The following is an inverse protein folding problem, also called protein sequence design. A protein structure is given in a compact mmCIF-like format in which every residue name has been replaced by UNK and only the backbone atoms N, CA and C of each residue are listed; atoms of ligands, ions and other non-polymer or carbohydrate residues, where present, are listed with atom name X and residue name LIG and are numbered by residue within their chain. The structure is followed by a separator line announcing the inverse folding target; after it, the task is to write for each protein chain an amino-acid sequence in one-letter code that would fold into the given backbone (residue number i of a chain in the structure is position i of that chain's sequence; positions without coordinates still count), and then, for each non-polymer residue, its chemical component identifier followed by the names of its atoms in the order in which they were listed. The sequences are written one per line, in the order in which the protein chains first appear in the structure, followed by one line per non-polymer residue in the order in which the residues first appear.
data_IF_016600512030
#
_entry.id   IF_016600512030
#
_cell.length_a   1.000
_cell.length_b   1.000
_cell.length_c   1.000
_cell.angle_alpha   90.00
_cell.angle_beta   90.00
_cell.angle_gamma   90.00
#
_symmetry.space_group_name_H-M   'P 1'
#
loop_
_entity.id
_entity.type
_entity.pdbx_description
1 polymer ?
#
# COMPACT_ATOMS: atom_id res chain seq x y z
N UNK A 1 12.23 11.70 17.12
CA UNK A 1 11.19 11.09 16.65
C UNK A 1 10.21 9.12 17.59
N UNK A 2 8.94 9.81 17.16
CA UNK A 2 8.15 8.73 17.85
C UNK A 2 8.73 7.19 16.64
N UNK A 3 8.32 5.39 17.26
CA UNK A 3 8.33 5.78 18.68
C UNK A 3 9.28 5.98 19.73
N UNK A 4 9.10 5.76 20.78
CA UNK A 4 10.09 6.06 22.19
C UNK A 4 10.43 4.62 22.08
N UNK A 5 11.08 4.54 23.17
CA UNK A 5 11.67 3.31 23.82
C UNK A 5 11.14 1.96 23.95
N UNK A 6 11.67 0.74 24.01
CA UNK A 6 11.09 -0.52 23.77
C UNK A 6 10.58 -0.86 22.41
N UNK A 7 10.34 0.22 21.42
CA UNK A 7 10.17 -0.28 19.80
C UNK A 7 11.42 0.62 18.90
N UNK A 8 11.88 1.25 19.22
CA UNK A 8 12.96 2.01 18.99
C UNK A 8 14.20 2.30 19.72
N UNK A 9 15.13 2.12 19.33
CA UNK A 9 16.41 1.74 20.28
C UNK A 9 16.79 3.10 20.21
N UNK A 10 16.63 4.02 19.22
CA UNK A 10 17.04 5.17 19.07
C UNK A 10 16.48 6.35 18.67
N UNK A 11 15.77 6.68 18.86
CA UNK A 11 14.92 7.83 18.80
C UNK A 11 14.84 9.45 18.34
N UNK A 12 16.39 9.41 18.09
CA UNK A 12 17.05 10.96 17.84
C UNK A 12 17.69 10.80 16.57
N UNK A 13 17.24 11.91 16.00
CA UNK A 13 17.27 12.32 14.44
C UNK A 13 17.81 13.78 13.99
N UNK A 14 18.27 14.21 12.84
CA UNK A 14 18.61 15.70 12.49
C UNK A 14 17.36 15.95 11.46
N UNK A 15 16.01 16.34 11.84
CA UNK A 15 15.37 17.30 11.15
C UNK A 15 15.38 17.75 9.77
N UNK A 16 15.12 17.65 8.67
CA UNK A 16 14.99 18.73 7.34
C UNK A 16 13.75 18.73 7.31
N UNK A 17 13.45 20.32 7.05
CA UNK A 17 11.86 20.56 6.94
C UNK A 17 12.00 21.82 5.73
N UNK A 18 13.18 22.28 4.61
CA UNK A 18 12.91 22.68 3.96
C UNK A 18 13.69 21.95 2.35
N UNK A 19 12.67 22.88 1.25
CA UNK A 19 13.40 21.92 -0.04
C UNK A 19 14.79 21.92 -0.17
N UNK A 20 15.63 22.62 0.08
CA UNK A 20 17.27 22.83 0.10
C UNK A 20 18.30 21.24 0.50
N UNK A 21 17.69 21.58 1.83
CA UNK A 21 17.97 20.26 2.68
C UNK A 21 17.61 18.91 2.29
N UNK A 22 16.36 18.55 2.56
CA UNK A 22 15.54 17.45 1.47
C UNK A 22 16.72 16.47 0.82
N UNK A 23 16.71 17.10 -0.32
CA UNK A 23 17.26 16.14 -1.43
C UNK A 23 18.87 15.31 -0.75
N UNK A 24 19.16 16.03 0.02
CA UNK A 24 19.86 15.30 0.66
C UNK A 24 19.59 13.58 1.00
N UNK A 25 18.29 13.14 1.55
CA UNK A 25 18.07 12.12 1.86
C UNK A 25 17.81 11.13 0.42
N UNK A 26 18.08 11.49 -0.80
CA UNK A 26 17.95 10.95 -1.97
C UNK A 26 19.40 10.33 -2.08
N UNK A 27 20.68 10.93 -1.81
CA UNK A 27 21.71 10.20 -2.62
C UNK A 27 22.37 9.72 -1.71
N UNK A 28 22.17 8.17 -2.37
CA UNK A 28 22.59 7.24 -1.61
C UNK A 28 23.80 6.88 -1.57
N UNK A 29 25.31 7.69 -2.21
CA UNK A 29 26.07 8.02 -1.90
C UNK A 29 26.71 8.30 -0.59
N UNK A 30 25.42 9.06 0.23
CA UNK A 30 25.73 9.99 1.77
C UNK A 30 24.83 9.51 2.72
N UNK A 31 23.63 8.23 2.31
CA UNK A 31 23.17 7.93 3.12
C UNK A 31 22.47 6.71 2.72
N UNK A 32 22.56 5.72 4.03
CA UNK A 32 22.44 4.61 3.82
C UNK A 32 20.40 4.34 4.20
N UNK A 33 20.66 3.26 3.13
CA UNK A 33 18.72 3.34 3.47
C UNK A 33 17.91 1.45 3.89
N UNK A 34 19.11 1.20 4.84
CA UNK A 34 19.02 0.25 5.24
C UNK A 34 17.77 -0.15 6.06
N UNK A 35 16.93 -0.85 6.32
CA UNK A 35 16.00 -0.64 7.41
C UNK A 35 15.16 0.07 8.03
N UNK A 36 14.77 1.12 7.53
CA UNK A 36 14.55 2.96 8.23
C UNK A 36 12.82 3.16 7.17
N UNK A 37 12.68 2.08 6.49
CA UNK A 37 11.34 2.77 5.36
C UNK A 37 10.71 3.16 6.94
N UNK A 38 10.03 2.66 7.84
CA UNK A 38 9.24 3.40 9.07
C UNK A 38 9.95 4.07 10.57
N UNK A 39 10.92 4.71 9.69
CA UNK A 39 11.76 5.33 10.53
C UNK A 39 12.89 4.90 11.39
N UNK A 40 12.89 5.11 12.64
CA UNK A 40 13.74 4.58 13.58
C UNK A 40 13.29 3.50 14.19
N UNK A 41 12.45 2.16 13.51
CA UNK A 41 12.18 1.33 13.74
C UNK A 41 11.80 0.01 12.49
N UNK A 42 11.64 -1.23 12.56
CA UNK A 42 11.70 -1.72 11.57
C UNK A 42 10.95 -2.91 12.32
N UNK A 43 9.12 -3.36 11.76
CA UNK A 43 8.71 -3.76 11.88
C UNK A 43 9.05 -5.46 12.20
N UNK A 44 8.88 -6.39 12.81
CA UNK A 44 8.94 -8.05 12.93
C UNK A 44 8.93 -8.43 11.44
N UNK A 45 9.82 -9.17 10.81
CA UNK A 45 10.04 -10.02 9.77
C UNK A 45 9.16 -11.05 9.91
N UNK A 46 8.47 -11.69 11.01
CA UNK A 46 7.54 -12.47 11.09
C UNK A 46 5.72 -11.45 10.52
N UNK A 47 6.21 -10.67 10.26
CA UNK A 47 4.71 -9.69 9.50
C UNK A 47 5.11 -10.07 8.29
N UNK A 48 5.97 -10.23 7.58
CA UNK A 48 6.76 -11.04 6.26
C UNK A 48 7.06 -11.95 5.67
N UNK A 49 6.76 -12.98 6.44
CA UNK A 49 7.02 -14.32 6.08
C UNK A 49 8.62 -14.69 6.67
N UNK A 50 9.29 -13.50 7.44
CA UNK A 50 10.76 -13.98 8.01
C UNK A 50 11.67 -13.14 6.71
N UNK A 51 11.12 -12.64 5.84
CA UNK A 51 11.81 -12.05 4.72
C UNK A 51 12.09 -10.43 5.15
N UNK A 52 13.60 -10.04 5.55
CA UNK A 52 13.41 -7.91 4.84
C UNK A 52 13.26 -8.06 3.36
N UNK A 53 11.93 -7.09 3.28
CA UNK A 53 11.03 -7.27 1.89
C UNK A 53 12.40 -6.17 1.52
N UNK A 54 11.78 -6.00 0.10
CA UNK A 54 12.94 -4.39 -0.82
C UNK A 54 12.32 -3.35 -0.35
N UNK A 55 11.51 -2.60 0.76
CA UNK A 55 11.44 -1.46 0.76
C UNK A 55 12.05 -1.10 1.74
N UNK A 56 12.77 -2.23 2.65
CA UNK A 56 13.67 -2.38 3.98
C UNK A 56 15.61 -2.64 3.34
N UNK A 57 16.09 -2.69 2.14
CA UNK A 57 17.21 -3.22 1.35
C UNK A 57 17.24 -2.18 0.88
N UNK A 58 18.71 -1.67 1.46
CA UNK A 58 19.38 -0.93 1.20
C UNK A 58 20.04 -1.15 -0.42
N UNK A 59 20.26 -0.18 -1.60
CA UNK A 59 20.81 -0.39 -2.68
C UNK A 59 21.93 -1.07 -2.91
N UNK A 60 23.09 -1.41 -2.19
CA UNK A 60 24.32 -2.15 -1.98
C UNK A 60 23.91 -3.65 -1.63
N UNK A 61 22.46 -3.92 -1.04
CA UNK A 61 22.28 -5.02 -1.09
C UNK A 61 21.90 -5.77 -2.42
N UNK A 62 22.24 -7.30 -2.72
CA UNK A 62 22.26 -7.52 -4.03
C UNK A 62 20.93 -7.71 -4.49
N UNK A 63 19.98 -8.45 -3.37
CA UNK A 63 18.62 -8.59 -3.37
C UNK A 63 17.76 -7.50 -3.37
N UNK A 64 18.20 -6.19 -3.33
CA UNK A 64 17.23 -5.12 -3.87
C UNK A 64 17.14 -4.80 -4.94
N UNK A 65 18.09 -5.03 -5.91
CA UNK A 65 18.29 -4.88 -7.30
C UNK A 65 17.23 -5.88 -8.13
N UNK A 66 17.65 -7.03 -7.69
CA UNK A 66 16.41 -8.33 -8.24
C UNK A 66 15.16 -7.95 -8.10
N UNK A 67 14.81 -7.54 -6.77
CA UNK A 67 13.17 -7.67 -6.15
C UNK A 67 12.94 -6.30 -6.89
N UNK A 68 13.25 -5.03 -6.80
CA UNK A 68 13.22 -4.14 -8.05
C UNK A 68 13.16 -4.08 -9.30
N UNK A 69 13.69 -5.28 -9.82
CA UNK A 69 13.33 -5.52 -11.09
C UNK A 69 12.35 -6.16 -11.32
N UNK A 70 12.20 -7.51 -10.33
CA UNK A 70 10.71 -7.92 -10.55
C UNK A 70 9.70 -7.03 -10.72
N UNK A 71 9.34 -5.82 -9.50
CA UNK A 71 8.76 -4.70 -9.58
C UNK A 71 8.67 -4.36 -11.23
N UNK A 72 9.60 -4.03 -11.34
CA UNK A 72 9.47 -3.18 -13.15
C UNK A 72 8.80 -4.59 -13.68
N UNK A 73 9.43 -5.61 -13.95
CA UNK A 73 9.09 -6.87 -14.71
C UNK A 73 7.11 -6.67 -14.61
N UNK A 74 6.61 -6.75 -13.30
CA UNK A 74 5.09 -6.61 -13.19
C UNK A 74 4.29 -5.71 -13.48
N UNK A 75 5.17 -4.70 -13.38
CA UNK A 75 4.48 -3.04 -13.70
C UNK A 75 4.31 -2.81 -15.55
N UNK A 76 5.35 -3.43 -16.01
CA UNK A 76 5.55 -3.44 -17.34
C UNK A 76 4.72 -4.62 -18.57
N UNK A 77 4.57 -5.83 -17.72
CA UNK A 77 4.12 -6.51 -18.41
C UNK A 77 2.47 -6.73 -18.26
N UNK A 78 1.84 -5.60 -17.02
CA UNK A 78 0.31 -5.52 -17.25
C UNK A 78 0.25 -4.44 -17.38
N UNK A 79 1.08 -3.48 -18.38
CA UNK A 79 0.55 -2.41 -18.83
C UNK A 79 -0.60 -1.60 -19.36
N UNK A 80 -1.42 -2.67 -20.60
CA UNK A 80 -2.23 -2.81 -20.87
C UNK A 80 -3.48 -2.98 -20.42
N UNK A 81 -3.51 -3.74 -19.43
CA UNK A 81 -4.88 -3.72 -18.33
C UNK A 81 -5.19 -2.38 -17.22
N UNK A 82 -3.83 -1.58 -17.16
CA UNK A 82 -4.13 -0.41 -16.16
C UNK A 82 -5.43 0.69 -16.53
N UNK A 83 -5.91 0.87 -17.50
CA UNK A 83 -6.37 1.59 -17.72
C UNK A 83 -8.28 0.89 -17.90
N UNK A 84 -8.34 -0.08 -18.71
CA UNK A 84 -9.18 -0.96 -18.79
C UNK A 84 -9.91 -1.43 -17.19
N UNK A 85 -8.49 -1.85 -16.45
CA UNK A 85 -9.36 -2.13 -15.12
C UNK A 85 -9.61 -1.25 -13.88
N UNK A 86 -8.97 0.15 -13.98
CA UNK A 86 -9.24 1.32 -13.39
C UNK A 86 -10.25 1.89 -14.35
N UNK A 87 -11.23 1.65 -15.24
CA UNK A 87 -12.28 2.60 -15.62
C UNK A 87 -13.12 1.37 -14.99
N UNK A 88 -13.18 -0.14 -15.27
CA UNK A 88 -13.79 -0.85 -14.80
C UNK A 88 -14.14 -1.07 -13.06
N UNK A 89 -13.31 -0.77 -12.19
CA UNK A 89 -13.02 -1.05 -10.15
C UNK A 89 -13.82 0.42 -10.15
N UNK A 90 -13.71 1.73 -10.79
CA UNK A 90 -13.50 2.80 -10.37
C UNK A 90 -15.15 3.07 -10.95
N UNK A 91 -15.73 2.74 -11.94
CA UNK A 91 -17.04 2.79 -12.21
C UNK A 91 -17.84 2.14 -10.98
N UNK A 92 -17.64 1.01 -10.96
CA UNK A 92 -18.11 0.17 -9.90
C UNK A 92 -18.38 0.73 -8.46
N UNK A 93 -17.13 1.45 -8.37
CA UNK A 93 -17.30 2.50 -6.91
C UNK A 93 -18.13 3.64 -7.13
N UNK A 94 -18.24 4.40 -8.33
CA UNK A 94 -19.15 5.32 -8.57
C UNK A 94 -20.47 4.95 -8.67
N UNK A 95 -20.96 4.02 -9.48
CA UNK A 95 -22.22 3.39 -8.67
C UNK A 95 -22.83 2.98 -6.75
N UNK A 96 -21.97 2.96 -6.61
CA UNK A 96 -22.04 2.07 -5.63
C UNK A 96 -22.68 3.54 -4.79
N UNK A 97 -21.33 4.74 -5.06
CA UNK A 97 -21.38 5.85 -3.91
C UNK A 97 -22.87 6.59 -4.71
N UNK A 98 -23.41 6.81 -5.83
CA UNK A 98 -24.38 7.30 -6.08
C UNK A 98 -25.52 6.82 -5.80
N UNK A 99 -25.76 5.52 -5.48
CA UNK A 99 -26.71 4.13 -5.04
C UNK A 99 -26.86 4.94 -2.84
N UNK A 100 -25.64 4.85 -3.17
CA UNK A 100 -25.45 5.07 -1.36
C UNK A 100 -26.01 6.65 -1.07
N UNK A 101 -25.40 7.73 -2.53
CA UNK A 101 -26.06 9.06 -1.89
C UNK A 101 -27.53 9.09 -1.80
N UNK A 102 -28.13 8.38 -3.20
CA UNK A 102 -29.43 8.77 -3.33
C UNK A 102 -30.54 8.39 -2.50
N UNK A 103 -30.14 7.05 -1.41
CA UNK A 103 -30.40 6.72 -0.37
C UNK A 103 -30.21 6.99 0.99
N UNK A 104 -29.17 7.50 1.34
CA UNK A 104 -29.14 8.26 2.63
C UNK A 104 -28.67 9.80 2.49
N UNK A 105 -28.61 10.59 1.32
CA UNK A 105 -28.09 11.75 1.38
C UNK A 105 -26.45 12.43 1.51
N UNK A 106 -26.06 10.94 1.81
CA UNK A 106 -24.41 10.94 1.51
C UNK A 106 -23.80 9.61 1.57
N UNK A 107 -22.45 9.85 1.01
CA UNK A 107 -21.82 8.45 0.80
C UNK A 107 -20.47 8.17 1.25
N UNK A 108 -20.54 6.94 1.27
CA UNK A 108 -18.75 7.09 2.40
C UNK A 108 -17.95 6.48 1.53
N UNK A 109 -16.95 7.40 1.00
CA UNK A 109 -15.85 6.96 -0.18
C UNK A 109 -15.09 6.31 0.77
N UNK A 110 -14.45 6.17 1.57
CA UNK A 110 -13.07 5.27 2.34
C UNK A 110 -13.44 4.05 1.91
N UNK A 111 -14.40 3.49 2.50
CA UNK A 111 -14.73 1.43 2.24
C UNK A 111 -15.33 1.47 0.83
N UNK A 112 -15.71 2.11 0.19
CA UNK A 112 -15.69 1.75 -1.05
C UNK A 112 -14.24 2.09 -2.07
N UNK A 113 -13.68 2.97 -1.47
CA UNK A 113 -12.20 3.22 -2.02
C UNK A 113 -11.23 2.33 -1.94
N UNK A 114 -11.58 1.85 -0.48
CA UNK A 114 -10.57 0.65 -0.42
C UNK A 114 -11.23 -0.80 -1.14
N UNK A 115 -12.26 -0.77 -1.24
CA UNK A 115 -12.43 -1.93 -2.35
C UNK A 115 -12.13 -1.93 -3.81
N UNK A 116 -12.73 -0.85 -4.05
CA UNK A 116 -12.40 -0.74 -5.74
C UNK A 116 -10.75 -0.42 -5.79
N UNK A 117 -9.80 0.16 -5.00
CA UNK A 117 -8.48 0.05 -4.98
C UNK A 117 -7.91 -1.55 -5.29
N UNK A 118 -8.32 -2.15 -4.20
CA UNK A 118 -7.75 -3.94 -4.39
C UNK A 118 -8.15 -4.96 -5.37
N UNK A 119 -9.48 -4.98 -5.73
CA UNK A 119 -9.90 -4.79 -7.30
C UNK A 119 -8.98 -4.42 -8.04
N UNK A 120 -8.86 -3.03 -8.43
CA UNK A 120 -8.14 -2.50 -9.68
C UNK A 120 -6.77 -3.22 -9.32
N UNK A 121 -6.35 -3.17 -8.42
CA UNK A 121 -4.65 -3.67 -8.32
C UNK A 121 -4.65 -5.32 -8.71
N UNK A 122 -5.69 -5.92 -7.73
CA UNK A 122 -5.67 -7.52 -8.18
C UNK A 122 -6.25 -7.73 -9.89
N UNK A 123 -7.15 -6.68 -10.64
CA UNK A 123 -7.74 -7.30 -11.64
C UNK A 123 -5.92 -6.61 -12.74
N UNK A 124 -5.50 -5.50 -12.45
CA UNK A 124 -4.81 -5.16 -13.52
C UNK A 124 -3.10 -5.58 -13.08
N UNK A 125 -2.95 -6.09 -11.84
CA UNK A 125 -1.20 -6.44 -11.66
C UNK A 125 -1.51 -8.20 -11.98
N UNK A 126 -2.58 -8.51 -11.68
CA UNK A 126 -2.70 -10.21 -11.66
C UNK A 126 -3.72 -11.23 -12.36
N UNK A 127 -4.57 -10.38 -13.07
CA UNK A 127 -5.16 -10.83 -14.17
C UNK A 127 -6.33 -11.41 -13.41
N UNK A 128 -6.77 -11.50 -12.08
CA UNK A 128 -7.70 -11.96 -11.28
C UNK A 128 -8.83 -10.75 -10.16
N UNK A 129 -10.10 -11.35 -10.38
CA UNK A 129 -10.90 -10.44 -10.13
C UNK A 129 -10.72 -11.13 -8.57
N UNK A 130 -10.75 -10.50 -7.08
CA UNK A 130 -10.44 -11.01 -5.54
C UNK A 130 -12.04 -11.93 -5.37
N UNK A 131 -12.93 -11.65 -5.97
CA UNK A 131 -15.07 -12.08 -5.69
C UNK A 131 -14.84 -13.38 -6.00
N UNK A 132 -13.88 -13.54 -7.22
CA UNK A 132 -14.08 -15.07 -7.84
C UNK A 132 -12.90 -15.80 -6.45
N UNK A 133 -12.00 -15.40 -6.20
CA UNK A 133 -11.25 -16.48 -5.17
C UNK A 133 -12.08 -16.56 -3.74
N UNK A 134 -11.12 -17.47 -2.95
CA UNK A 134 -11.42 -17.34 -1.52
C UNK A 134 -11.50 -16.12 -0.65
N UNK A 135 -10.57 -15.08 -1.40
CA UNK A 135 -10.45 -13.73 -0.71
C UNK A 135 -11.73 -13.11 -0.61
N UNK A 136 -12.49 -13.08 -2.01
CA UNK A 136 -13.60 -12.36 -1.89
C UNK A 136 -13.57 -11.07 -1.70
N UNK A 137 -13.94 -10.22 -0.57
CA UNK A 137 -14.14 -8.54 -0.56
C UNK A 137 -13.42 -8.61 0.92
N UNK A 138 -12.72 -9.34 1.68
CA UNK A 138 -11.75 -9.34 2.62
C UNK A 138 -10.62 -8.67 2.84
N UNK A 139 -10.33 -8.54 1.75
CA UNK A 139 -9.07 -8.11 0.97
C UNK A 139 -8.67 -6.96 2.37
N UNK A 140 -9.15 -5.85 1.32
CA UNK A 140 -9.20 -5.01 2.24
C UNK A 140 -9.03 -4.74 3.64
N UNK A 141 -9.97 -5.08 4.09
CA UNK A 141 -9.76 -5.71 6.54
C UNK A 141 -8.63 -6.47 6.34
N UNK A 142 -8.36 -7.53 5.53
CA UNK A 142 -7.24 -8.61 6.19
C UNK A 142 -5.73 -7.16 6.26
N UNK A 143 -5.98 -6.62 4.86
CA UNK A 143 -4.48 -5.89 4.69
C UNK A 143 -4.57 -4.40 5.62
N UNK A 144 -5.63 -3.77 6.33
CA UNK A 144 -6.15 -3.17 7.18
C UNK A 144 -5.35 -3.64 8.22
N UNK A 145 -5.87 -5.03 8.48
CA UNK A 145 -5.23 -5.30 10.01
C UNK A 145 -4.32 -5.36 10.02
N UNK A 146 -3.43 -6.13 9.31
CA UNK A 146 -2.00 -6.11 9.10
C UNK A 146 -1.32 -5.11 9.01
N UNK A 147 -1.58 -3.96 8.39
CA UNK A 147 -0.69 -2.57 8.25
C UNK A 147 -0.62 -2.21 9.38
N UNK A 148 -1.75 -2.38 10.81
CA UNK A 148 -1.78 -1.81 12.02
C UNK A 148 -0.87 -2.38 12.80
N UNK A 149 -0.54 -3.68 12.59
CA UNK A 149 0.66 -4.58 12.99
C UNK A 149 2.02 -4.38 12.73
N UNK A 150 2.07 -3.65 11.22
CA UNK A 150 3.38 -3.02 11.32
C UNK A 150 3.42 -1.46 11.70
N UNK A 151 2.42 -0.56 11.86
CA UNK A 151 2.78 0.57 12.28
C UNK A 151 2.02 1.35 13.48
N UNK A 152 1.20 0.75 14.23
CA UNK A 152 0.94 1.00 15.33
C UNK A 152 1.84 1.85 16.02
N UNK A 153 3.09 1.78 16.20
CA UNK A 153 3.86 2.70 16.45
C UNK A 153 3.41 4.32 16.01
N UNK A 154 2.86 4.58 14.69
CA UNK A 154 3.36 5.99 14.39
C UNK A 154 1.64 6.30 13.82
N UNK A 155 1.16 5.56 14.21
CA UNK A 155 -0.68 5.99 13.95
C UNK A 155 -1.34 6.29 15.72
N UNK A 156 -2.39 7.27 15.16
CA UNK A 156 -3.06 7.65 16.22
C UNK A 156 -4.65 7.25 15.85
N UNK A 157 -4.84 6.42 16.78
CA UNK A 157 -6.93 6.21 16.28
C UNK A 157 -7.49 6.84 17.18
N UNK A 158 -7.39 7.91 18.00
CA UNK A 158 -8.00 8.47 18.53
C UNK A 158 -8.79 7.92 19.94
N UNK A 159 -8.00 6.69 20.40
CA UNK A 159 -8.48 6.40 22.00
C UNK A 159 -7.64 7.52 22.78
N UNK A 160 -8.60 6.93 23.85
CA UNK A 160 -7.65 7.74 25.44
C UNK A 160 -6.54 7.61 25.12
N UNK A 161 -5.54 8.60 25.40
CA UNK A 161 -4.27 8.92 25.36
C UNK A 161 -3.13 7.72 26.26
N UNK A 162 -3.97 7.19 27.20
CA UNK A 162 -3.32 6.49 28.11
C UNK A 162 -3.42 4.89 27.95
N UNK A 163 -4.58 4.11 27.25
CA UNK A 163 -5.27 3.53 26.49
C UNK A 163 -4.00 3.07 25.63
N UNK A 164 -3.74 4.44 24.15
CA UNK A 164 -3.26 4.28 22.91
C UNK A 164 -1.65 4.53 23.25
N UNK A 165 -1.01 4.99 24.61
CA UNK A 165 -0.26 4.77 24.64
C UNK A 165 0.70 3.45 25.08
N UNK A 166 -0.01 2.86 25.95
CA UNK A 166 0.14 1.51 26.26
C UNK A 166 0.03 0.51 25.45
N UNK A 167 -1.13 0.86 24.58
CA UNK A 167 -1.27 -0.66 23.80
C UNK A 167 -0.72 -0.44 22.17
N UNK A 168 -0.71 0.94 21.76
CA UNK A 168 -0.33 1.10 20.76
C UNK A 168 1.60 1.64 20.08
N UNK A 169 1.89 2.56 21.26
CA UNK A 169 3.31 3.47 21.22
C UNK A 169 4.61 2.75 22.44
N UNK A 170 3.56 1.38 23.04
CA UNK A 170 5.61 1.31 24.14
C UNK A 170 5.86 -0.61 23.70
N UNK A 171 4.67 -1.12 23.43
CA UNK A 171 5.26 -2.59 22.55
C UNK A 171 4.65 -3.21 21.08
N UNK A 172 5.63 -3.73 20.70
CA UNK A 172 4.96 -4.24 19.34
C UNK A 172 4.02 -5.53 19.50
N UNK A 173 3.43 -5.50 18.90
CA UNK A 173 1.79 -5.95 18.75
C UNK A 173 2.45 -7.79 18.37
N UNK A 174 1.86 -8.23 19.06
CA UNK A 174 2.59 -9.76 18.49
C UNK A 174 1.73 -10.82 16.97
N UNK A 175 3.08 -11.04 16.60
CA UNK A 175 2.69 -11.21 14.71
C UNK A 175 1.46 -12.14 14.85
N UNK A 176 1.66 -13.47 15.73
CA UNK A 176 0.93 -14.20 15.69
C UNK A 176 -0.64 -14.05 15.74
N UNK A 177 -0.90 -12.92 16.04
CA UNK A 177 -2.36 -12.48 15.97
C UNK A 177 -2.75 -11.69 14.84
N UNK A 178 -1.70 -11.86 13.81
CA UNK A 178 -2.07 -11.78 12.10
C UNK A 178 -1.68 -12.38 11.58
N UNK A 179 -0.91 -13.86 11.68
CA UNK A 179 -0.69 -14.53 11.13
C UNK A 179 -1.46 -15.41 9.98
N UNK A 180 -2.93 -15.88 10.53
CA UNK A 180 -3.68 -16.50 10.02
C UNK A 180 -4.02 -15.25 8.76
N UNK A 181 -4.27 -13.89 9.07
CA UNK A 181 -5.35 -13.02 7.79
C UNK A 181 -3.83 -12.80 6.57
N UNK A 182 -3.06 -12.61 7.60
CA UNK A 182 -1.27 -12.65 6.14
C UNK A 182 -1.38 -14.06 5.81
N UNK A 183 -1.83 -15.39 6.34
CA UNK A 183 -1.84 -16.39 5.50
C UNK A 183 -3.02 -16.24 4.19
N UNK A 184 -3.66 -16.14 4.65
CA UNK A 184 -4.82 -15.85 3.50
C UNK A 184 -4.47 -14.86 2.13
N UNK A 185 -4.00 -13.82 2.34
CA UNK A 185 -3.52 -12.83 1.95
C UNK A 185 -2.44 -13.42 0.86
N UNK A 186 -1.45 -14.38 1.41
CA UNK A 186 0.06 -14.95 0.57
C UNK A 186 -0.48 -15.88 -0.07
N UNK A 187 -1.60 -16.71 0.65
CA UNK A 187 -1.95 -17.97 -0.99
C UNK A 187 -3.26 -17.08 -2.17
N UNK A 188 -3.97 -16.15 -1.79
CA UNK A 188 -4.09 -15.62 -2.93
C UNK A 188 -3.59 -15.08 -3.41
N UNK A 189 -1.94 -14.17 -3.44
CA UNK A 189 -0.69 -14.09 -3.98
C UNK A 189 0.00 -15.03 -4.94
N UNK A 190 0.50 -15.97 -4.13
CA UNK A 190 0.74 -17.60 -4.40
C UNK A 190 0.12 -17.71 -5.60
N UNK A 191 -1.62 -18.14 -5.51
CA UNK A 191 -1.97 -18.39 -6.10
C UNK A 191 -2.56 -17.84 -7.80
N UNK A 192 -2.43 -16.66 -7.66
CA UNK A 192 -2.90 -16.06 -9.09
C UNK A 192 -1.46 -15.13 -9.19
N UNK A 193 -0.28 -15.31 -9.29
CA UNK A 193 0.83 -14.37 -9.35
C UNK A 193 1.98 -15.50 -10.28
N UNK A 194 1.53 -16.35 -10.96
CA UNK A 194 2.37 -17.70 -11.13
C UNK A 194 3.15 -17.30 -12.58
N UNK A 195 3.01 -16.22 -13.22
CA UNK A 195 3.95 -15.91 -14.34
C UNK A 195 5.25 -14.87 -13.73
N UNK A 196 4.81 -14.07 -12.61
CA UNK A 196 5.35 -13.11 -12.25
C UNK A 196 6.32 -13.86 -11.23
N UNK A 197 5.98 -15.30 -10.23
CA UNK A 197 6.99 -16.35 -9.79
C UNK A 197 7.72 -16.62 -10.39
N UNK A 198 7.60 -17.05 -11.63
CA UNK A 198 8.40 -17.74 -13.13
C UNK A 198 9.58 -16.62 -13.28
N UNK A 199 9.27 -15.44 -13.05
CA UNK A 199 10.26 -14.55 -13.32
C UNK A 199 11.09 -14.36 -12.25
N UNK A 200 10.91 -14.39 -11.32
CA UNK A 200 11.81 -14.36 -10.05
C UNK A 200 12.70 -15.73 -9.76
N UNK A 201 12.51 -16.68 -10.65
CA UNK A 201 13.21 -17.87 -10.13
C UNK A 201 14.12 -18.22 -11.07
N UNK A 202 13.95 -17.16 -12.31
CA UNK A 202 14.95 -16.80 -13.89
C UNK A 202 15.98 -15.85 -13.37
N UNK A 203 15.70 -15.34 -12.02
CA UNK A 203 16.32 -13.70 -11.53
C UNK A 203 17.29 -14.34 -10.20
N UNK A 204 16.87 -15.68 -9.71
CA UNK A 204 17.62 -16.29 -8.28
C UNK A 204 16.80 -15.69 -7.62
N UNK A 205 15.52 -15.48 -6.47
CA UNK A 205 14.88 -15.38 -6.05
C UNK A 205 13.83 -16.49 -5.92
N UNK A 206 13.47 -17.14 -4.78
CA UNK A 206 12.35 -17.93 -4.38
C UNK A 206 10.97 -17.72 -5.00
N UNK A 207 10.21 -18.67 -5.19
CA UNK A 207 8.71 -18.13 -5.13
C UNK A 207 8.57 -17.63 -4.22
N UNK A 208 9.10 -18.45 -2.62
CA UNK A 208 8.70 -17.69 -1.56
C UNK A 208 8.90 -16.43 -1.46
N UNK A 209 9.92 -16.11 -1.32
CA UNK A 209 10.75 -14.73 -0.96
C UNK A 209 9.95 -13.64 -1.81
N UNK A 210 9.86 -14.16 -3.70
CA UNK A 210 9.04 -13.32 -4.34
C UNK A 210 7.54 -12.98 -4.31
N UNK A 211 6.99 -14.01 -3.64
CA UNK A 211 5.49 -14.05 -2.99
C UNK A 211 5.23 -13.04 -2.33
N UNK A 212 5.85 -12.64 -1.12
CA UNK A 212 6.20 -12.17 0.27
C UNK A 212 6.20 -10.34 -0.56
N UNK A 213 7.23 -10.28 -0.98
CA UNK A 213 7.60 -9.15 -1.65
C UNK A 213 6.41 -8.77 -2.88
N UNK A 214 5.37 -9.13 -3.32
CA UNK A 214 4.15 -8.72 -4.41
C UNK A 214 3.49 -8.38 -3.63
N UNK A 215 2.91 -9.76 -2.45
CA UNK A 215 2.00 -9.08 -1.61
C UNK A 215 2.46 -7.70 -0.75
N UNK A 216 3.58 -7.37 -0.52
CA UNK A 216 3.96 -6.27 0.45
C UNK A 216 3.96 -4.84 -0.77
N UNK A 217 4.46 -5.50 -2.07
CA UNK A 217 4.26 -4.24 -3.01
C UNK A 217 2.70 -3.50 -3.36
N UNK A 218 2.40 -4.54 -3.16
CA UNK A 218 1.07 -4.38 -3.71
C UNK A 218 -0.06 -4.32 -2.23
N UNK A 219 -0.06 -4.60 -1.37
CA UNK A 219 -0.66 -4.42 -0.47
C UNK A 219 -0.35 -3.14 0.87
N UNK A 220 1.20 -3.23 0.97
CA UNK A 220 1.29 -2.21 1.52
C UNK A 220 1.83 -0.75 0.91
N UNK A 221 2.54 -0.78 -0.24
CA UNK A 221 2.94 0.37 -0.81
C UNK A 221 1.97 0.83 -1.69
N UNK A 222 1.45 -0.03 -2.61
CA UNK A 222 0.17 0.35 -3.73
C UNK A 222 -1.24 0.93 -2.92
N UNK A 223 -1.83 -0.37 -2.56
CA UNK A 223 -3.02 -0.23 -2.01
C UNK A 223 -2.95 0.53 -0.46
N UNK A 224 -1.80 1.05 0.07
CA UNK A 224 -1.74 1.87 1.47
C UNK A 224 -1.86 2.97 0.61
N UNK A 225 -0.95 3.60 -0.13
CA UNK A 225 -0.53 4.60 -1.01
C UNK A 225 -2.19 5.50 -1.60
N UNK A 226 -2.95 4.52 -2.00
CA UNK A 226 -3.79 4.56 -3.05
C UNK A 226 -5.00 4.80 -2.01
N UNK A 227 -5.00 4.18 -0.74
CA UNK A 227 -6.07 4.79 -0.09
C UNK A 227 -6.01 5.94 1.26
N UNK A 228 -4.24 6.70 1.18
CA UNK A 228 -4.48 7.72 1.20
C UNK A 228 -4.28 8.90 0.52
N UNK A 229 -3.61 8.73 -0.66
CA UNK A 229 -3.74 9.53 -1.81
C UNK A 229 -5.27 10.40 -2.43
N UNK A 230 -6.02 8.83 -2.87
CA UNK A 230 -7.32 9.15 -3.79
C UNK A 230 -8.23 9.82 -2.79
N UNK A 231 -8.71 9.93 -1.56
CA UNK A 231 -9.43 10.44 -0.34
C UNK A 231 -8.72 11.77 -0.40
N UNK A 232 -7.26 12.03 -0.57
CA UNK A 232 -7.21 13.45 -0.51
C UNK A 232 -6.74 14.59 -1.43
N UNK A 233 -6.82 14.18 -2.83
CA UNK A 233 -7.23 14.35 -3.98
C UNK A 233 -8.54 14.82 -4.06
N UNK A 234 -9.90 13.83 -3.71
CA UNK A 234 -10.69 14.36 -3.89
C UNK A 234 -11.13 15.29 -2.87
N UNK A 235 -10.50 15.59 -1.73
CA UNK A 235 -10.71 16.30 -0.76
C UNK A 235 -10.33 17.81 -1.49
N UNK A 236 -9.17 17.74 -1.65
CA UNK A 236 -8.68 18.95 -2.59
C UNK A 236 -9.30 19.73 -3.77
N UNK A 237 -9.74 18.34 -4.96
CA UNK A 237 -10.50 18.59 -5.79
C UNK A 237 -11.59 19.16 -5.22
N UNK A 238 -12.23 18.84 -4.47
CA UNK A 238 -13.35 19.33 -3.81
C UNK A 238 -13.60 20.36 -3.48
N UNK A 239 -12.88 20.93 -2.39
CA UNK A 239 -12.25 22.31 -1.92
C UNK A 239 -11.82 23.25 -2.83
N UNK A 240 -11.61 23.46 -4.41
CA UNK A 240 -10.95 23.94 -5.35
C UNK A 240 -12.60 24.14 -5.67
N UNK A 241 -13.94 23.69 -5.82
CA UNK A 241 -14.96 24.35 -5.92
C UNK A 241 -15.46 24.07 -7.53
N UNK A 242 -17.17 24.33 -7.73
CA UNK A 242 -17.36 24.32 -9.09
C UNK A 242 -16.49 24.43 -10.26
N UNK A 243 -16.28 25.77 -10.03
CA UNK A 243 -15.59 26.27 -11.06
C UNK A 243 -14.14 25.04 -11.77
N UNK A 244 -13.35 24.60 -10.66
CA UNK A 244 -12.27 23.63 -11.09
C UNK A 244 -13.42 22.87 -11.87
N UNK A 245 -14.45 21.90 -11.01
CA UNK A 245 -14.82 21.10 -11.39
C UNK A 245 -15.42 21.05 -13.40
N UNK A 246 -16.00 21.97 -13.38
CA UNK A 246 -16.37 22.65 -15.28
C UNK A 246 -15.47 22.46 -15.87
N UNK A 247 -14.07 23.01 -15.42
CA UNK A 247 -12.70 23.00 -15.88
C UNK A 247 -11.84 21.89 -16.47
N UNK A 248 -11.99 21.13 -15.61
CA UNK A 248 -11.82 19.58 -15.35
C UNK A 248 -12.66 18.90 -16.33
N UNK A 249 -14.13 18.90 -16.11
CA UNK A 249 -14.66 18.26 -16.73
C UNK A 249 -14.43 18.62 -18.58
N UNK A 250 -14.61 19.78 -18.86
CA UNK A 250 -14.72 20.12 -20.00
C UNK A 250 -13.35 19.75 -21.31
N UNK A 251 -12.43 19.71 -20.17
CA UNK A 251 -10.79 19.28 -20.79
C UNK A 251 -10.72 18.03 -20.92
N UNK A 252 -10.86 17.08 -19.89
CA UNK A 252 -11.17 15.28 -20.27
C UNK A 252 -12.12 15.12 -21.16
N UNK A 253 -13.35 15.46 -21.14
CA UNK A 253 -14.45 15.34 -22.38
C UNK A 253 -13.56 15.97 -23.42
N UNK A 254 -13.30 16.96 -23.71
CA UNK A 254 -12.65 17.30 -24.87
C UNK A 254 -11.83 16.62 -25.79
N UNK A 255 -10.85 16.32 -24.75
CA UNK A 255 -9.86 14.96 -25.25
C UNK A 255 -9.95 13.56 -25.93
N UNK A 256 -10.92 13.05 -24.91
CA UNK A 256 -11.56 11.94 -25.15
C UNK A 256 -12.22 11.79 -26.51
N UNK A 257 -13.35 12.81 -26.78
CA UNK A 257 -14.28 13.07 -27.95
C UNK A 257 -13.28 12.94 -29.20
N UNK A 258 -11.83 13.94 -29.68
CA UNK A 258 -10.96 14.20 -30.51
C UNK A 258 -10.69 12.80 -30.65
#
# INVERSE_FOLDING_TARGET
MPPGPFISFNPNVVVLLDGKSFPILFDVSKVEKKDLFTGTFMPSTDLTGGYRVLSYLDPSEPNHAKLKKLMFYLLSSRRNEVIPEFHNSYSELFETLENELSTKGKAGLNAANDQAAFNFLARSLYGINPQDTKLGTDGPKLIGKWVLFQLHPLLILGLPKVLEDLVMHTFRLPPALVKKDYQRLYNFFYENSTSVLDEAEKIGISREEACHNLLFATCFNSFGGIKIFFPNMLKWIGRAGAKLHSQLAQEIRSVISS
#
